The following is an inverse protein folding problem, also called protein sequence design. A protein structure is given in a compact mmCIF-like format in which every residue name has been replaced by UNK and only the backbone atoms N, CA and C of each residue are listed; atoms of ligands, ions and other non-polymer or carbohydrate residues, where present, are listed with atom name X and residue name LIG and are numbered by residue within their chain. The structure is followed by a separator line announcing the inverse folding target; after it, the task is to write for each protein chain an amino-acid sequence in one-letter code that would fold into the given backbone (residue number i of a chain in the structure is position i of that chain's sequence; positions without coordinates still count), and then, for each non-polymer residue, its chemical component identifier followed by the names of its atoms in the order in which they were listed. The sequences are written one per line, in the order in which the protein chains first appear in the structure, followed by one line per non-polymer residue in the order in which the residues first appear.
data_IF_303415835869
#
_entry.id   IF_303415835869
#
_cell.length_a   1.000
_cell.length_b   1.000
_cell.length_c   1.000
_cell.angle_alpha   90.00
_cell.angle_beta   90.00
_cell.angle_gamma   90.00
#
_symmetry.space_group_name_H-M   'P 1'
#
loop_
_entity.id
_entity.type
_entity.pdbx_description
1 polymer ?
#
# COMPACT_ATOMS: atom_id res chain seq x y z
N UNK A 1 -8.80 -8.80 17.21
CA UNK A 1 -7.77 -9.00 17.86
C UNK A 1 -6.44 -7.56 18.51
N UNK A 2 -5.79 -7.11 17.28
CA UNK A 2 -4.99 -6.08 17.54
C UNK A 2 -5.62 -4.98 18.47
N UNK A 3 -6.58 -4.59 18.45
CA UNK A 3 -7.28 -3.59 19.00
C UNK A 3 -7.92 -4.15 20.65
N UNK A 4 -7.94 -4.95 20.69
CA UNK A 4 -8.35 -5.70 21.68
C UNK A 4 -7.41 -5.93 22.65
N UNK A 5 -6.10 -6.75 22.00
CA UNK A 5 -4.48 -6.80 23.22
C UNK A 5 -4.41 -4.99 23.04
N UNK A 6 -4.09 -4.46 22.41
CA UNK A 6 -3.86 -2.87 22.41
C UNK A 6 -4.75 -2.40 23.86
N UNK A 7 -5.99 -2.33 23.85
CA UNK A 7 -7.49 -1.99 25.07
C UNK A 7 -6.71 -2.63 26.29
N UNK A 8 -6.41 -4.26 26.66
CA UNK A 8 -6.20 -4.79 27.34
C UNK A 8 -4.57 -4.11 28.00
N UNK A 9 -3.60 -3.24 27.26
CA UNK A 9 -2.38 -2.91 27.60
C UNK A 9 -2.78 -1.25 28.16
N UNK A 10 -3.47 -0.58 28.00
CA UNK A 10 -3.88 0.82 28.32
C UNK A 10 -4.25 1.35 26.93
N UNK A 11 -3.99 0.89 26.00
CA UNK A 11 -4.36 2.06 24.22
C UNK A 11 -5.31 1.84 24.08
N UNK A 12 -6.41 2.86 24.43
CA UNK A 12 -7.37 3.27 23.38
C UNK A 12 -7.52 3.31 21.53
N UNK A 13 -8.39 2.41 21.59
CA UNK A 13 -8.50 2.38 19.70
C UNK A 13 -9.89 2.33 19.41
N UNK A 14 -9.74 3.38 18.37
CA UNK A 14 -11.05 4.05 17.82
C UNK A 14 -10.78 2.69 16.39
N UNK A 15 -12.08 1.98 15.90
CA UNK A 15 -12.37 1.64 14.68
C UNK A 15 -13.00 2.07 14.36
N UNK A 16 -13.45 1.69 12.57
CA UNK A 16 -14.21 2.27 11.88
C UNK A 16 -14.81 0.92 10.97
N UNK A 17 -15.73 1.49 10.02
CA UNK A 17 -16.18 0.57 8.69
C UNK A 17 -15.98 1.75 7.44
N UNK A 18 -15.20 1.41 6.83
CA UNK A 18 -14.99 2.17 5.63
C UNK A 18 -16.31 2.59 5.03
N UNK A 19 -16.20 3.19 4.09
CA UNK A 19 -17.53 4.49 3.83
C UNK A 19 -18.00 3.50 2.74
N UNK A 20 -19.24 3.27 3.05
CA UNK A 20 -20.37 2.08 2.46
C UNK A 20 -20.44 0.75 2.95
N UNK A 21 -19.65 0.48 3.56
CA UNK A 21 -19.59 -0.67 4.45
C UNK A 21 -19.88 -0.75 5.89
N UNK A 22 -20.72 -1.91 6.41
CA UNK A 22 -21.16 -2.31 7.47
C UNK A 22 -22.29 -0.95 7.53
N UNK A 23 -21.94 -0.10 8.66
CA UNK A 23 -22.73 0.74 9.62
C UNK A 23 -22.26 1.79 8.96
N UNK A 24 -20.82 2.69 8.23
CA UNK A 24 -20.99 3.52 7.65
C UNK A 24 -21.55 3.73 6.48
N UNK A 25 -21.86 5.15 6.50
CA UNK A 25 -22.80 6.00 5.54
C UNK A 25 -21.55 6.68 4.26
N UNK A 26 -21.65 7.03 3.28
CA UNK A 26 -20.88 7.80 2.28
C UNK A 26 -21.23 7.01 0.90
N UNK A 27 -20.13 7.07 -0.18
CA UNK A 27 -19.95 6.68 -1.70
C UNK A 27 -18.62 6.39 -1.39
N UNK A 28 -18.72 4.99 -2.02
CA UNK A 28 -16.96 4.50 -2.77
C UNK A 28 -17.01 4.12 -3.87
N UNK A 29 -18.46 4.67 -4.55
CA UNK A 29 -17.87 4.54 -6.26
C UNK A 29 -16.97 5.58 -6.10
N UNK A 30 -15.75 5.41 -6.87
CA UNK A 30 -14.89 6.56 -7.02
C UNK A 30 -14.13 6.60 -5.94
N UNK A 31 -13.95 6.47 -4.99
CA UNK A 31 -13.29 6.46 -3.89
C UNK A 31 -11.54 6.24 -4.03
N UNK A 32 -10.68 6.72 -3.98
CA UNK A 32 -8.94 6.78 -3.77
C UNK A 32 -8.81 6.95 -2.64
N UNK A 33 -7.49 6.04 -2.55
CA UNK A 33 -6.19 6.63 -1.20
C UNK A 33 -6.64 7.82 -1.13
N UNK A 34 -6.59 8.83 -1.81
CA UNK A 34 -7.09 10.48 -0.83
C UNK A 34 -7.98 10.41 -0.02
N UNK A 35 -9.52 9.61 -0.75
CA UNK A 35 -10.52 9.71 0.01
C UNK A 35 -10.60 9.07 1.12
N UNK A 36 -9.78 7.96 1.21
CA UNK A 36 -9.72 7.35 2.66
C UNK A 36 -8.81 7.76 3.64
N UNK A 37 -7.61 8.32 2.69
CA UNK A 37 -6.97 9.43 3.81
C UNK A 37 -7.82 10.49 4.23
N UNK A 38 -8.99 11.28 3.66
CA UNK A 38 -9.40 12.01 4.60
C UNK A 38 -10.43 11.38 5.32
N UNK A 39 -10.88 10.01 5.72
CA UNK A 39 -11.95 9.47 6.31
C UNK A 39 -10.85 9.00 7.36
N UNK A 40 -9.37 8.65 7.62
CA UNK A 40 -8.70 8.65 8.29
C UNK A 40 -8.33 9.75 9.09
N UNK A 41 -8.46 10.80 8.86
CA UNK A 41 -8.11 12.15 9.17
C UNK A 41 -9.02 12.70 10.10
N UNK A 42 -10.48 12.16 9.65
CA UNK A 42 -11.33 12.83 10.26
C UNK A 42 -11.77 12.12 11.79
N UNK A 43 -11.32 10.21 11.37
CA UNK A 43 -11.20 9.78 13.30
C UNK A 43 -10.20 10.31 13.98
N UNK A 44 -9.13 10.92 13.32
CA UNK A 44 -8.37 11.71 13.98
C UNK A 44 -8.63 12.45 14.67
N UNK A 45 -9.10 13.51 13.58
CA UNK A 45 -9.66 14.45 14.63
C UNK A 45 -10.59 14.49 15.82
N UNK A 46 -11.52 13.21 14.84
CA UNK A 46 -12.60 13.15 16.22
C UNK A 46 -11.72 12.53 17.59
N UNK A 47 -10.94 11.76 17.75
CA UNK A 47 -10.08 11.44 19.11
C UNK A 47 -9.57 12.68 19.63
N UNK A 48 -8.95 13.77 18.67
CA UNK A 48 -8.25 14.98 19.50
C UNK A 48 -9.33 15.77 19.95
N UNK A 49 -10.72 15.84 19.47
CA UNK A 49 -12.05 16.60 20.01
C UNK A 49 -12.05 16.10 21.43
N UNK A 50 -12.33 15.01 21.62
CA UNK A 50 -12.57 14.50 22.81
C UNK A 50 -11.95 15.16 24.01
N UNK A 51 -10.25 15.67 23.57
CA UNK A 51 -9.74 15.66 24.77
C UNK A 51 -8.88 15.28 25.65
N UNK A 52 -8.85 13.51 25.28
CA UNK A 52 -8.70 12.82 26.52
C UNK A 52 -7.43 11.94 25.99
N UNK A 53 -6.67 12.53 25.36
CA UNK A 53 -5.55 11.57 25.25
C UNK A 53 -4.26 12.21 24.83
N UNK A 54 -3.13 11.87 25.48
CA UNK A 54 -1.91 12.93 25.05
C UNK A 54 -1.12 12.38 23.85
N UNK A 55 -1.69 11.70 23.35
CA UNK A 55 -1.26 11.09 22.12
C UNK A 55 -1.65 10.38 21.16
N UNK A 56 -2.22 10.71 20.18
CA UNK A 56 -2.69 10.11 18.89
C UNK A 56 -1.91 9.50 17.58
N UNK A 57 -2.58 8.07 17.43
CA UNK A 57 -1.59 7.53 16.37
C UNK A 57 -2.45 7.06 15.38
N UNK A 58 -2.07 6.21 14.30
CA UNK A 58 -2.34 5.37 13.10
C UNK A 58 -1.79 3.80 13.01
N UNK A 59 -2.69 3.21 13.12
CA UNK A 59 -2.47 1.84 12.95
C UNK A 59 -3.13 1.42 11.57
N UNK A 60 -2.22 1.32 10.68
CA UNK A 60 -2.81 1.00 9.27
C UNK A 60 -2.64 -0.39 8.24
N UNK A 61 -2.94 -1.15 7.71
CA UNK A 61 -2.26 -2.24 6.86
C UNK A 61 -2.54 -2.24 5.73
N UNK A 62 -1.70 -2.64 4.83
CA UNK A 62 -1.71 -2.57 3.43
C UNK A 62 -1.83 -0.97 2.92
N UNK A 63 -2.96 -0.40 2.04
CA UNK A 63 -2.94 0.95 1.68
C UNK A 63 -3.27 1.71 3.07
N UNK A 64 -4.20 1.30 4.12
CA UNK A 64 -4.00 1.82 5.30
C UNK A 64 -3.02 2.31 6.15
N UNK A 65 -1.90 1.64 5.66
CA UNK A 65 -0.47 1.78 6.02
C UNK A 65 0.04 2.91 5.30
N UNK A 66 0.34 2.52 4.21
CA UNK A 66 0.30 4.00 3.45
C UNK A 66 -0.39 5.25 3.73
N UNK A 67 -1.93 5.73 3.93
CA UNK A 67 -2.50 6.37 4.50
C UNK A 67 -1.78 6.90 6.01
N UNK A 68 -1.62 5.74 6.50
CA UNK A 68 -0.65 6.09 7.64
C UNK A 68 0.86 7.01 7.43
N UNK A 69 1.62 6.78 6.47
CA UNK A 69 2.41 7.31 6.22
C UNK A 69 2.15 9.07 5.73
N UNK A 70 1.04 8.61 5.02
CA UNK A 70 0.68 10.31 4.18
C UNK A 70 0.35 11.11 5.19
N UNK A 71 -0.46 10.74 6.11
CA UNK A 71 -0.87 11.81 6.93
C UNK A 71 0.58 12.26 8.20
N UNK A 72 1.50 11.01 8.58
CA UNK A 72 2.30 11.43 9.20
C UNK A 72 3.27 12.63 8.65
N UNK A 73 3.34 12.15 7.17
CA UNK A 73 4.57 13.18 6.71
C UNK A 73 3.48 14.62 7.03
N UNK A 74 2.00 14.74 6.44
CA UNK A 74 1.66 15.97 7.25
C UNK A 74 1.41 16.51 8.57
N UNK A 75 1.92 15.50 9.33
CA UNK A 75 2.44 16.22 10.96
C UNK A 75 1.00 16.21 11.32
N UNK A 76 0.01 14.75 11.12
CA UNK A 76 -1.39 15.06 11.88
C UNK A 76 -1.71 13.57 12.68
N UNK A 77 -0.40 13.16 13.00
CA UNK A 77 -0.31 12.29 14.23
C UNK A 77 1.08 12.13 14.80
N UNK A 78 1.13 11.71 16.31
CA UNK A 78 2.40 11.40 16.91
C UNK A 78 2.69 10.70 16.85
N UNK A 79 2.31 9.38 15.97
CA UNK A 79 3.11 7.65 15.94
C UNK A 79 2.30 7.29 14.56
N UNK A 80 2.72 6.37 14.25
CA UNK A 80 2.33 5.23 12.93
C UNK A 80 2.81 3.61 13.27
N UNK A 81 1.91 3.15 12.88
CA UNK A 81 2.26 1.53 13.13
C UNK A 81 1.76 1.02 11.47
N UNK A 82 2.35 0.89 10.23
CA UNK A 82 2.41 0.48 9.52
C UNK A 82 2.54 -1.04 9.09
N UNK A 83 1.20 -1.47 8.69
CA UNK A 83 1.43 -3.09 9.06
C UNK A 83 1.18 -3.45 6.84
N UNK A 84 2.45 -3.75 6.83
CA UNK A 84 2.61 -3.81 4.95
C UNK A 84 1.86 -2.87 4.09
N UNK A 85 2.45 -1.42 4.73
CA UNK A 85 2.17 0.00 3.99
C UNK A 85 3.30 -0.05 3.10
N UNK A 86 3.19 0.83 1.94
CA UNK A 86 4.03 0.39 0.85
C UNK A 86 5.15 2.06 0.75
N UNK A 87 6.11 2.07 0.73
CA UNK A 87 7.14 3.10 0.66
C UNK A 87 6.83 3.11 -0.65
N UNK A 88 7.13 2.49 -1.95
CA UNK A 88 7.31 2.46 -2.99
C UNK A 88 6.09 3.25 -3.83
N UNK A 89 6.21 3.44 -5.17
CA UNK A 89 5.15 4.22 -5.88
C UNK A 89 4.40 2.78 -6.11
N UNK A 90 3.18 3.53 -6.73
CA UNK A 90 2.01 2.43 -6.89
C UNK A 90 2.19 1.64 -8.26
N UNK A 91 2.59 2.45 -8.90
CA UNK A 91 3.05 1.56 -10.65
C UNK A 91 4.01 0.40 -10.04
N UNK A 92 5.52 0.91 -9.48
CA UNK A 92 6.12 0.05 -8.96
C UNK A 92 6.00 -1.20 -7.88
N UNK A 93 4.62 -1.03 -7.14
CA UNK A 93 4.09 -1.97 -5.72
C UNK A 93 3.13 -3.18 -7.14
N UNK A 94 2.45 -2.52 -7.98
CA UNK A 94 1.73 -3.47 -8.93
C UNK A 94 2.58 -4.37 -9.68
N UNK A 95 3.67 -3.95 -10.46
CA UNK A 95 4.61 -4.39 -11.19
C UNK A 95 5.21 -5.43 -10.36
N UNK A 96 5.65 -5.44 -9.09
CA UNK A 96 6.81 -6.33 -8.35
C UNK A 96 5.50 -7.55 -7.82
N UNK A 97 3.78 -7.02 -7.35
CA UNK A 97 3.05 -7.99 -7.18
C UNK A 97 2.90 -9.15 -8.29
N UNK A 98 2.35 -8.87 -9.46
CA UNK A 98 2.76 -9.35 -10.74
C UNK A 98 3.75 -10.17 -10.85
N UNK A 99 4.71 -9.97 -10.67
CA UNK A 99 6.29 -10.47 -10.93
C UNK A 99 5.68 -11.79 -9.73
N UNK A 100 5.60 -11.76 -8.68
CA UNK A 100 5.55 -12.51 -7.56
C UNK A 100 4.51 -13.68 -7.62
N UNK A 101 3.20 -12.73 -7.90
CA UNK A 101 2.22 -13.99 -8.52
C UNK A 101 2.54 -14.74 -9.52
N UNK A 102 3.20 -14.31 -10.65
CA UNK A 102 3.55 -14.96 -12.01
C UNK A 102 4.52 -16.37 -11.72
N UNK A 103 5.67 -15.91 -10.96
CA UNK A 103 6.44 -16.95 -10.54
C UNK A 103 5.78 -17.71 -9.33
N UNK A 104 5.14 -17.15 -8.89
CA UNK A 104 3.95 -18.43 -7.86
C UNK A 104 3.43 -19.64 -8.24
N UNK A 105 3.00 -19.00 -9.77
CA UNK A 105 2.04 -19.78 -10.74
C UNK A 105 2.79 -20.75 -11.87
N UNK A 106 4.50 -20.28 -11.75
CA UNK A 106 5.44 -21.68 -12.66
C UNK A 106 5.28 -20.87 -13.68
N UNK A 107 4.92 -19.88 -13.79
CA UNK A 107 5.48 -19.06 -14.92
C UNK A 107 6.82 -18.71 -15.39
N UNK A 108 7.14 -19.26 -16.61
CA UNK A 108 9.27 -19.05 -16.57
C UNK A 108 9.56 -17.65 -16.04
N UNK A 109 10.39 -17.65 -15.85
CA UNK A 109 10.90 -16.33 -15.30
C UNK A 109 11.30 -15.53 -16.44
N UNK A 110 11.48 -15.47 -17.49
CA UNK A 110 11.57 -15.19 -19.02
C UNK A 110 11.00 -14.32 -19.32
N UNK A 111 9.70 -15.19 -19.73
CA UNK A 111 7.84 -14.87 -19.48
C UNK A 111 7.70 -13.80 -18.58
N UNK A 112 8.25 -13.89 -17.48
CA UNK A 112 7.36 -13.09 -16.46
C UNK A 112 8.57 -11.29 -16.21
N UNK A 113 9.48 -11.54 -16.56
CA UNK A 113 10.27 -10.27 -16.80
C UNK A 113 9.88 -9.55 -18.02
N UNK A 114 9.59 -10.07 -19.18
CA UNK A 114 9.23 -9.75 -20.19
C UNK A 114 7.45 -8.69 -19.72
N UNK A 115 6.38 -9.50 -19.22
CA UNK A 115 5.58 -9.46 -18.90
C UNK A 115 5.71 -7.86 -17.99
N UNK A 116 6.57 -8.15 -17.14
CA UNK A 116 6.72 -6.70 -16.17
C UNK A 116 7.16 -5.94 -16.43
N UNK A 117 8.47 -5.61 -17.80
CA UNK A 117 8.33 -4.61 -18.12
C UNK A 117 7.49 -3.96 -19.29
N UNK A 118 6.68 -4.66 -20.16
CA UNK A 118 5.34 -4.22 -21.03
C UNK A 118 4.61 -3.42 -19.85
N UNK A 119 3.90 -4.37 -18.61
CA UNK A 119 3.46 -4.05 -17.49
C UNK A 119 3.66 -2.55 -16.75
N UNK A 120 5.01 -2.44 -17.13
CA UNK A 120 5.68 -0.93 -16.48
C UNK A 120 5.10 0.11 -17.48
N UNK A 121 5.65 -0.39 -18.75
CA UNK A 121 5.02 0.21 -19.82
C UNK A 121 3.97 0.91 -19.85
N UNK A 122 3.12 0.28 -19.98
CA UNK A 122 1.64 0.22 -19.54
C UNK A 122 1.07 1.52 -18.07
N UNK A 123 1.73 1.27 -17.66
CA UNK A 123 1.32 2.21 -16.34
C UNK A 123 1.67 3.64 -16.32
N UNK A 124 2.80 3.85 -17.16
CA UNK A 124 3.94 4.59 -17.43
C UNK A 124 3.02 5.54 -18.26
N UNK A 125 2.41 4.91 -19.03
CA UNK A 125 1.71 6.16 -20.14
C UNK A 125 -0.34 5.40 -20.33
N UNK A 126 -0.52 6.24 -19.50
CA UNK A 126 -1.83 6.11 -19.37
C UNK A 126 -2.88 6.20 -20.81
N UNK A 127 -2.17 6.69 -21.60
CA UNK A 127 -2.65 7.30 -23.11
C UNK A 127 -1.86 6.52 -24.08
N UNK A 128 -1.22 5.32 -23.65
CA UNK A 128 -1.25 4.35 -24.87
C UNK A 128 -2.09 4.16 -25.31
N UNK A 129 -1.51 3.78 -27.20
CA UNK A 129 -2.72 3.25 -28.21
C UNK A 129 -2.69 1.78 -28.18
N UNK A 130 -3.74 1.43 -28.80
CA UNK A 130 -3.87 -0.41 -28.64
C UNK A 130 -2.67 -0.65 -29.87
N UNK A 131 -2.64 0.38 -30.78
CA UNK A 131 -1.02 -0.17 -31.68
C UNK A 131 -0.26 -0.52 -31.22
N UNK A 132 0.37 0.51 -30.07
CA UNK A 132 1.31 0.47 -29.41
C UNK A 132 1.85 -0.59 -28.56
N UNK A 133 0.34 -0.50 -27.75
CA UNK A 133 0.02 -1.80 -26.79
C UNK A 133 0.82 -3.59 -27.97
N UNK A 134 0.00 -3.74 -28.73
CA UNK A 134 0.12 -4.53 -29.37
C UNK A 134 1.62 -4.71 -30.22
N UNK A 135 2.14 -4.15 -30.55
CA UNK A 135 3.53 -4.35 -30.48
C UNK A 135 4.62 -4.39 -29.70
N UNK A 136 4.22 -3.44 -28.02
CA UNK A 136 5.60 -4.17 -26.77
C UNK A 136 4.84 -5.09 -26.57
N UNK A 137 3.94 -5.84 -26.59
CA UNK A 137 3.37 -7.22 -26.16
C UNK A 137 3.61 -8.23 -27.08
N UNK A 138 4.50 -7.94 -28.41
CA UNK A 138 3.87 -8.69 -29.32
C UNK A 138 4.76 -10.58 -29.13
N UNK A 139 5.59 -10.14 -28.23
CA UNK A 139 6.70 -11.30 -27.62
C UNK A 139 5.75 -12.12 -26.50
N UNK A 140 5.41 -11.49 -26.00
CA UNK A 140 4.43 -12.34 -24.62
C UNK A 140 3.13 -13.54 -25.38
N UNK A 141 2.85 -14.57 -24.23
CA UNK A 141 2.14 -16.01 -24.83
C UNK A 141 0.90 -14.96 -24.97
N UNK A 142 -0.18 -15.76 -25.71
CA UNK A 142 -1.31 -15.12 -25.92
C UNK A 142 -2.19 -14.91 -24.36
N UNK A 143 -1.99 -15.63 -23.13
CA UNK A 143 -2.98 -15.34 -22.26
C UNK A 143 -2.09 -14.22 -21.61
N UNK A 144 -0.64 -14.07 -21.29
CA UNK A 144 0.09 -12.81 -21.05
C UNK A 144 -0.40 -11.54 -21.68
N UNK A 145 -0.69 -11.51 -22.69
CA UNK A 145 -0.96 -10.90 -23.61
C UNK A 145 -2.42 -9.86 -23.60
N UNK A 146 -3.20 -11.13 -23.44
CA UNK A 146 -5.06 -10.74 -22.95
C UNK A 146 -5.13 -10.03 -21.71
N UNK A 147 -4.11 -10.39 -20.68
CA UNK A 147 -3.76 -9.67 -19.54
C UNK A 147 -3.78 -8.18 -19.44
N UNK A 148 -2.21 -8.61 -20.22
CA UNK A 148 -1.85 -6.72 -20.67
C UNK A 148 -2.91 -5.80 -21.01
N UNK A 149 -3.60 -6.37 -22.47
CA UNK A 149 -4.86 -5.80 -22.87
C UNK A 149 -6.13 -5.18 -21.49
N UNK A 150 -6.26 -6.82 -21.18
CA UNK A 150 -7.41 -5.93 -20.20
C UNK A 150 -7.29 -5.22 -18.96
N UNK A 151 -5.54 -5.47 -18.41
CA UNK A 151 -5.34 -4.18 -17.65
C UNK A 151 -5.20 -2.97 -17.93
N UNK A 152 -4.67 -2.19 -19.87
CA UNK A 152 -4.87 -1.00 -19.99
C UNK A 152 -6.49 -0.91 -20.17
N UNK A 153 -7.62 -1.81 -20.55
CA UNK A 153 -8.77 -1.50 -20.29
C UNK A 153 -9.50 -0.72 -19.22
N UNK A 154 -8.67 -1.46 -17.97
CA UNK A 154 -9.61 -1.04 -16.69
C UNK A 154 -9.87 0.57 -16.75
N UNK A 155 -10.55 1.00 -16.28
CA UNK A 155 -10.94 2.26 -15.76
C UNK A 155 -11.81 2.08 -14.29
N UNK A 156 -10.38 2.06 -13.50
CA UNK A 156 -10.64 2.12 -12.22
C UNK A 156 -10.23 3.14 -11.84
N UNK A 157 -11.09 4.61 -10.88
CA UNK A 157 -10.32 5.69 -10.16
C UNK A 157 -9.57 5.17 -9.36
N UNK A 158 -9.47 4.45 -8.37
CA UNK A 158 -8.48 4.18 -7.53
C UNK A 158 -7.61 3.86 -8.15
N UNK A 159 -7.17 2.68 -9.05
CA UNK A 159 -6.27 2.29 -9.75
C UNK A 159 -5.23 3.15 -10.90
N UNK A 160 -5.97 4.22 -11.10
CA UNK A 160 -5.08 5.29 -11.83
C UNK A 160 -4.41 5.77 -11.02
N UNK A 161 -5.27 6.29 -9.25
CA UNK A 161 -5.01 7.33 -8.22
C UNK A 161 -3.51 6.84 -8.09
N UNK A 162 -3.45 4.87 -7.47
CA UNK A 162 -2.95 4.31 -6.80
C UNK A 162 -1.80 4.23 -7.96
N UNK A 163 -1.40 4.04 -9.00
CA UNK A 163 -0.15 4.28 -9.96
C UNK A 163 -0.01 5.10 -10.05
N UNK A 164 -0.53 6.30 -9.76
CA UNK A 164 0.57 7.64 -9.86
C UNK A 164 0.69 8.66 -8.26
N UNK A 165 0.77 7.48 -7.41
CA UNK A 165 1.16 7.96 -6.20
C UNK A 165 2.53 7.56 -5.49
N UNK A 166 3.51 8.76 -5.46
CA UNK A 166 4.42 7.97 -4.86
C UNK A 166 4.34 8.61 -3.18
N UNK A 167 4.28 8.16 -2.16
CA UNK A 167 4.78 8.19 -1.13
C UNK A 167 6.18 8.81 -0.61
N UNK A 168 7.18 8.43 -1.10
CA UNK A 168 8.09 9.08 -0.98
C UNK A 168 8.50 10.85 -0.32
N UNK A 169 8.10 11.36 -1.16
CA UNK A 169 8.05 12.91 -0.39
C UNK A 169 7.45 13.16 1.18
N UNK A 170 6.27 12.95 1.37
CA UNK A 170 5.34 12.18 2.67
C UNK A 170 6.35 11.54 3.69
N UNK A 171 6.89 10.21 3.67
CA UNK A 171 7.80 9.53 4.06
C UNK A 171 8.61 10.88 4.38
N UNK A 172 9.65 11.11 3.46
CA UNK A 172 11.05 11.94 4.02
C UNK A 172 10.38 13.01 4.71
N UNK A 173 8.96 13.47 4.86
CA UNK A 173 8.42 14.68 5.84
C UNK A 173 8.18 14.00 7.23
N UNK A 174 8.49 12.81 7.45
CA UNK A 174 7.92 12.06 9.04
C UNK A 174 8.40 12.62 10.13
N UNK A 175 8.28 13.07 10.88
CA UNK A 175 9.19 13.46 12.07
C UNK A 175 8.72 12.89 13.66
N UNK A 176 7.52 12.13 13.87
CA UNK A 176 7.21 10.83 14.91
C UNK A 176 7.78 9.75 14.20
N UNK A 177 7.39 9.20 15.64
CA UNK A 177 7.95 7.47 15.82
C UNK A 177 7.12 6.10 14.60
N UNK A 178 8.06 5.97 13.66
CA UNK A 178 7.25 4.80 12.70
C UNK A 178 7.33 3.66 13.19
N UNK A 179 6.72 2.65 13.06
CA UNK A 179 6.65 1.45 13.54
C UNK A 179 6.66 0.66 12.41
N UNK A 180 7.25 0.07 11.28
CA UNK A 180 7.00 -0.68 10.28
C UNK A 180 7.11 -2.01 10.15
N UNK A 181 6.21 -2.63 9.61
CA UNK A 181 6.00 -4.48 9.86
C UNK A 181 5.54 -5.00 8.72
N UNK A 182 6.07 -5.76 7.93
CA UNK A 182 5.98 -6.57 6.72
C UNK A 182 6.29 -8.36 7.02
N UNK A 183 5.56 -8.80 6.32
CA UNK A 183 5.66 -10.91 6.22
C UNK A 183 6.55 -10.59 5.20
N UNK A 184 7.36 -11.53 5.71
CA UNK A 184 8.76 -12.04 4.44
C UNK A 184 8.49 -12.63 3.14
N UNK A 185 6.86 -13.04 3.12
CA UNK A 185 6.36 -14.16 2.54
C UNK A 185 5.02 -13.21 1.69
N UNK A 186 5.09 -11.98 1.58
CA UNK A 186 4.23 -10.80 1.08
C UNK A 186 4.24 -11.13 -0.25
N UNK A 187 3.20 -10.87 -0.75
CA UNK A 187 3.34 -11.52 -2.32
C UNK A 187 2.51 -9.92 -2.57
N UNK A 188 2.06 -9.07 -1.92
CA UNK A 188 1.30 -7.71 -2.12
C UNK A 188 2.78 -6.29 -2.13
N UNK A 189 3.19 -6.39 -1.20
CA UNK A 189 4.03 -5.51 -0.57
C UNK A 189 5.15 -6.50 -0.39
N UNK A 190 5.78 -6.03 -1.45
CA UNK A 190 7.43 -7.13 -1.43
C UNK A 190 8.40 -6.22 -0.05
N UNK A 191 8.77 -7.44 0.43
CA UNK A 191 9.20 -6.99 1.71
C UNK A 191 10.57 -6.38 1.64
N UNK A 192 11.41 -7.60 0.85
CA UNK A 192 12.73 -7.28 0.18
C UNK A 192 13.14 -5.74 -0.55
N UNK A 193 11.94 -4.87 -1.10
CA UNK A 193 12.13 -3.74 -1.80
C UNK A 193 11.97 -3.09 -0.63
N UNK A 194 10.44 -2.73 0.15
CA UNK A 194 9.77 -2.15 0.99
C UNK A 194 10.44 -1.49 2.05
N UNK A 195 10.95 -2.31 3.02
CA UNK A 195 11.52 -2.22 4.31
C UNK A 195 13.37 -1.44 3.76
N UNK A 196 13.39 -1.77 3.43
CA UNK A 196 15.27 -0.68 2.69
C UNK A 196 14.08 0.87 2.53
N UNK A 197 13.66 0.23 1.88
CA UNK A 197 13.53 1.80 1.41
C UNK A 197 12.82 2.80 2.27
N UNK A 198 12.28 2.01 2.84
CA UNK A 198 11.50 2.78 4.22
C UNK A 198 12.68 3.66 5.13
N UNK A 199 13.68 2.37 5.01
CA UNK A 199 14.81 2.81 6.42
C UNK A 199 15.53 3.73 5.48
N UNK A 200 15.59 3.96 4.33
CA UNK A 200 16.85 4.89 3.81
C UNK A 200 15.99 6.77 3.98
N UNK A 201 14.41 6.25 3.44
CA UNK A 201 13.63 7.81 3.50
C UNK A 201 12.96 8.37 4.41
N UNK A 202 13.12 7.47 5.57
CA UNK A 202 13.06 7.94 7.11
C UNK A 202 14.14 8.28 7.45
N UNK A 203 14.22 9.66 7.76
CA UNK A 203 15.11 10.06 9.04
C UNK A 203 15.26 9.11 9.89
N UNK A 204 16.28 9.42 10.44
CA UNK A 204 16.57 8.75 11.85
C UNK A 204 16.36 9.53 12.86
N UNK A 205 15.49 9.47 13.53
CA UNK A 205 14.99 9.89 14.74
C UNK A 205 15.32 9.22 16.45
N UNK A 206 16.11 7.99 15.76
CA UNK A 206 16.23 7.02 17.00
C UNK A 206 14.77 5.99 18.08
N UNK A 207 13.95 6.31 16.93
CA UNK A 207 12.71 6.00 17.56
C UNK A 207 11.93 5.17 16.60
N UNK A 208 12.47 5.12 15.17
CA UNK A 208 11.98 4.04 14.28
C UNK A 208 11.99 3.02 14.06
N UNK A 209 11.51 1.85 14.07
CA UNK A 209 11.66 0.32 13.98
C UNK A 209 11.26 -0.33 12.65
N UNK A 210 11.96 -1.09 12.45
CA UNK A 210 11.51 -1.82 11.02
C UNK A 210 11.27 -2.98 11.46
N UNK A 211 10.27 -3.97 10.99
CA UNK A 211 10.74 -5.27 11.20
C UNK A 211 9.83 -6.54 10.19
N UNK A 212 10.80 -7.18 9.56
CA UNK A 212 10.03 -8.57 8.63
C UNK A 212 10.13 -9.81 9.52
N UNK A 213 8.97 -10.30 9.29
CA UNK A 213 8.51 -11.66 10.25
C UNK A 213 8.76 -12.73 9.18
N UNK A 214 9.40 -13.61 9.14
CA UNK A 214 9.48 -15.05 8.63
C UNK A 214 8.17 -15.88 8.56
N UNK A 215 8.23 -16.13 7.63
CA UNK A 215 7.24 -17.16 7.38
C UNK A 215 5.97 -16.35 7.48
N UNK A 216 5.73 -14.93 7.02
CA UNK A 216 4.11 -14.58 7.09
C UNK A 216 3.91 -14.01 5.97
N UNK A 217 2.69 -14.09 5.40
CA UNK A 217 2.34 -13.37 4.27
C UNK A 217 1.67 -12.01 4.74
N UNK A 218 1.04 -11.19 3.62
CA UNK A 218 0.28 -10.08 3.37
C UNK A 218 -0.43 -9.61 4.43
N UNK A 219 -1.47 -10.70 5.10
CA UNK A 219 -2.14 -10.89 6.34
C UNK A 219 -1.85 -11.20 7.74
N UNK A 220 -0.36 -10.82 7.35
CA UNK A 220 0.56 -11.31 8.79
C UNK A 220 0.20 -13.06 9.49
N UNK A 221 0.11 -13.73 8.59
CA UNK A 221 -0.28 -15.44 8.91
C UNK A 221 0.25 -16.58 8.00
N UNK A 222 0.68 -17.53 8.80
CA UNK A 222 1.97 -18.46 8.43
C UNK A 222 1.24 -18.73 7.38
N UNK A 223 2.13 -18.90 6.04
CA UNK A 223 2.32 -19.58 4.73
C UNK A 223 3.38 -20.21 4.26
N UNK A 224 3.36 -21.57 3.48
CA UNK A 224 4.13 -22.40 2.97
C UNK A 224 5.07 -21.43 1.65
#
# INVERSE_FOLDING_TARGET
VIADNLARNGVACLRYDDRSVGKSTGNAAGATTETFKKDALAGLEYLRDLGKFSKIGLAGHSEGGTIAFLLAGEGKTDFIISLAGTATDGATVLVEQNRKILMGSGIPESAVNDYCQVLAQVYADPEMTAEKLDEISAALSPALKENIHAVRETKDPWVEYFISMDPAEAIMNITCPVLALNGENDVQVIAESNIPRLEKLLKDNGKNKFKTYPGLNHLFQHCE
#
